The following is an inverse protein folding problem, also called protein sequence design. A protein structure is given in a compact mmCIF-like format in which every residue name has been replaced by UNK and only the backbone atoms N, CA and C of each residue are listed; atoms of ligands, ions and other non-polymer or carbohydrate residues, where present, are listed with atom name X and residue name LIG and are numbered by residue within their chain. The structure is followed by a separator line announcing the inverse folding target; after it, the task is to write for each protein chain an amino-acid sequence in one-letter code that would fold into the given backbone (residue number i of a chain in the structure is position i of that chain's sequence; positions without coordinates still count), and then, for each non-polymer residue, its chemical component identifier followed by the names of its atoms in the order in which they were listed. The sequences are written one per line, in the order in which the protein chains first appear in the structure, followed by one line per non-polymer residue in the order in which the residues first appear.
data_IF_633768336655
#
_entry.id   IF_633768336655
#
_cell.length_a   1.000
_cell.length_b   1.000
_cell.length_c   1.000
_cell.angle_alpha   90.00
_cell.angle_beta   90.00
_cell.angle_gamma   90.00
#
_symmetry.space_group_name_H-M   'P 1'
#
loop_
_entity.id
_entity.type
_entity.pdbx_description
1 polymer ?
#
# COMPACT_ATOMS: atom_id res chain seq x y z
N UNK A 1 -76.62 65.19 -38.43
CA UNK A 1 -77.65 63.92 -38.46
C UNK A 1 -77.45 62.65 -37.96
N UNK A 2 -77.91 63.13 -36.63
CA UNK A 2 -77.43 61.42 -35.52
C UNK A 2 -77.81 59.85 -36.29
N UNK A 3 -77.47 59.19 -35.80
CA UNK A 3 -77.49 58.41 -33.96
C UNK A 3 -76.16 57.68 -33.63
N UNK A 4 -76.06 57.73 -32.34
CA UNK A 4 -75.24 56.42 -31.62
C UNK A 4 -76.26 55.13 -32.01
N UNK A 5 -75.55 53.98 -32.03
CA UNK A 5 -76.00 52.71 -31.31
C UNK A 5 -74.10 51.91 -30.34
N UNK A 6 -74.92 52.29 -28.98
CA UNK A 6 -74.10 51.59 -27.89
C UNK A 6 -73.77 50.15 -28.50
N UNK A 7 -72.60 49.33 -27.95
CA UNK A 7 -72.54 47.96 -28.34
C UNK A 7 -71.61 47.70 -27.14
N UNK A 8 -72.47 46.78 -25.70
CA UNK A 8 -71.92 46.13 -25.05
C UNK A 8 -71.36 45.11 -25.39
N UNK A 9 -70.21 44.84 -25.25
CA UNK A 9 -69.67 43.67 -25.03
C UNK A 9 -68.72 43.10 -23.94
N UNK A 10 -69.37 42.22 -23.55
CA UNK A 10 -69.71 40.54 -22.70
C UNK A 10 -67.59 40.65 -22.28
N UNK A 11 -67.08 41.29 -21.23
CA UNK A 11 -66.28 40.57 -20.83
C UNK A 11 -66.08 39.17 -20.61
N UNK A 12 -65.66 38.25 -20.60
CA UNK A 12 -65.48 36.68 -20.16
C UNK A 12 -64.51 36.78 -18.99
N UNK A 13 -64.93 36.53 -17.84
CA UNK A 13 -63.77 36.47 -16.65
C UNK A 13 -63.38 34.79 -16.95
N UNK A 14 -61.55 35.05 -17.10
CA UNK A 14 -60.74 34.13 -17.44
C UNK A 14 -60.26 33.89 -15.93
N UNK A 15 -61.01 32.57 -15.48
CA UNK A 15 -60.17 31.99 -14.26
C UNK A 15 -58.99 31.73 -14.07
N UNK A 16 -58.03 31.88 -14.65
CA UNK A 16 -56.55 31.04 -14.50
C UNK A 16 -56.30 30.50 -13.47
N UNK A 17 -56.87 29.36 -12.75
CA UNK A 17 -55.98 28.64 -11.73
C UNK A 17 -54.39 28.60 -11.77
N UNK A 18 -53.89 29.04 -11.09
CA UNK A 18 -52.43 28.74 -10.98
C UNK A 18 -52.13 27.50 -10.35
N UNK A 19 -52.01 26.45 -11.21
CA UNK A 19 -51.51 24.91 -10.18
C UNK A 19 -50.20 24.73 -10.60
N UNK A 20 -49.34 25.68 -11.25
CA UNK A 20 -48.22 25.27 -11.75
C UNK A 20 -46.86 25.81 -10.11
N UNK A 21 -46.98 26.62 -9.19
CA UNK A 21 -46.14 26.73 -8.35
C UNK A 21 -45.48 26.47 -7.55
N UNK A 22 -46.19 25.33 -6.79
CA UNK A 22 -46.03 24.35 -5.95
C UNK A 22 -45.05 23.26 -6.53
N UNK A 23 -44.69 22.68 -7.46
CA UNK A 23 -43.80 21.74 -7.56
C UNK A 23 -42.36 22.28 -8.00
N UNK A 24 -42.08 23.52 -8.57
CA UNK A 24 -40.79 23.90 -8.15
C UNK A 24 -39.75 23.66 -7.19
N UNK A 25 -40.45 24.13 -5.85
CA UNK A 25 -39.17 23.91 -4.83
C UNK A 25 -38.92 22.13 -4.86
N UNK A 26 -40.02 21.83 -4.56
CA UNK A 26 -39.80 20.25 -4.74
C UNK A 26 -39.05 19.65 -5.43
N UNK A 27 -38.52 19.78 -6.33
CA UNK A 27 -38.15 19.60 -7.19
C UNK A 27 -36.36 19.62 -7.29
N UNK A 28 -36.30 21.11 -6.59
CA UNK A 28 -35.40 21.47 -5.92
C UNK A 28 -34.54 21.31 -4.44
N UNK A 29 -34.94 20.64 -3.95
CA UNK A 29 -34.87 19.90 -2.63
C UNK A 29 -34.62 18.80 -3.31
N UNK A 30 -34.99 17.80 -3.89
CA UNK A 30 -35.04 16.46 -3.83
C UNK A 30 -33.68 16.48 -4.97
N UNK A 31 -33.38 17.18 -5.95
CA UNK A 31 -32.45 17.61 -6.65
C UNK A 31 -30.67 17.70 -5.58
N UNK A 32 -30.90 18.61 -4.87
CA UNK A 32 -30.35 19.01 -3.44
C UNK A 32 -29.96 17.31 -3.17
N UNK A 33 -31.00 16.79 -2.14
CA UNK A 33 -30.49 15.55 -1.91
C UNK A 33 -30.28 14.64 -3.08
N UNK A 34 -30.31 14.52 -3.67
CA UNK A 34 -30.13 13.25 -4.99
C UNK A 34 -28.08 13.88 -5.03
N UNK A 35 -27.48 15.01 -5.07
CA UNK A 35 -26.58 15.55 -5.35
C UNK A 35 -25.81 15.17 -4.07
N UNK A 36 -26.43 15.87 -2.82
CA UNK A 36 -25.62 15.25 -1.94
C UNK A 36 -25.41 13.58 -1.77
N UNK A 37 -26.20 12.72 -1.88
CA UNK A 37 -26.10 11.44 -1.73
C UNK A 37 -25.18 11.00 -2.54
N UNK A 38 -24.94 11.69 -3.58
CA UNK A 38 -24.12 11.01 -4.94
C UNK A 38 -22.63 11.59 -4.48
N UNK A 39 -22.34 12.66 -3.73
CA UNK A 39 -21.29 13.19 -3.20
C UNK A 39 -20.65 12.37 -2.14
N UNK A 40 -21.76 12.16 -1.11
CA UNK A 40 -22.01 10.73 0.28
C UNK A 40 -21.33 9.93 -0.51
N UNK A 41 -21.57 9.16 -1.70
CA UNK A 41 -21.69 7.87 -2.39
C UNK A 41 -20.02 7.76 -2.44
N UNK A 42 -19.48 9.39 -2.95
CA UNK A 42 -17.89 8.99 -3.75
C UNK A 42 -17.11 9.12 -2.68
N UNK A 43 -17.94 10.16 -1.46
CA UNK A 43 -16.29 10.01 -0.39
C UNK A 43 -16.88 8.53 0.05
N UNK A 44 -17.50 7.43 0.39
CA UNK A 44 -16.95 6.40 0.66
C UNK A 44 -16.30 5.18 -0.45
N UNK A 45 -16.22 5.49 -1.83
CA UNK A 45 -15.21 4.97 -2.63
C UNK A 45 -13.75 5.55 -2.63
N UNK A 46 -13.85 5.98 -1.45
CA UNK A 46 -11.96 6.26 -0.90
C UNK A 46 -11.72 4.84 -0.82
N UNK A 47 -10.63 4.07 -1.68
CA UNK A 47 -10.10 2.96 -1.45
C UNK A 47 -9.23 3.50 -0.28
N UNK A 48 -9.99 2.95 1.22
CA UNK A 48 -8.83 2.45 2.24
C UNK A 48 -7.76 2.17 1.45
N UNK A 49 -6.86 2.44 1.32
CA UNK A 49 -5.19 2.16 1.08
C UNK A 49 -5.28 1.52 2.21
N UNK A 50 -5.85 0.37 2.85
CA UNK A 50 -5.35 -0.61 4.09
C UNK A 50 -3.79 -0.74 3.43
N UNK A 51 -3.41 0.14 4.79
CA UNK A 51 -1.85 -0.36 4.92
C UNK A 51 -1.53 -1.56 5.33
N UNK A 52 -2.39 -2.72 4.64
CA UNK A 52 -2.38 -4.18 5.54
C UNK A 52 -1.35 -4.99 4.74
N UNK A 53 -0.65 -4.35 4.50
CA UNK A 53 0.66 -4.98 3.26
C UNK A 53 2.05 -4.50 3.75
N UNK A 54 2.14 -3.54 4.55
CA UNK A 54 3.73 -3.01 4.85
C UNK A 54 4.03 -4.11 6.01
N UNK A 55 5.30 -4.74 5.66
CA UNK A 55 5.76 -5.64 6.82
C UNK A 55 6.40 -4.19 8.17
N UNK A 56 6.27 -4.88 9.59
CA UNK A 56 7.08 -4.61 10.62
C UNK A 56 7.90 -3.54 10.20
N UNK A 57 8.13 -2.15 10.89
CA UNK A 57 9.69 -1.86 11.09
C UNK A 57 10.97 -3.07 11.14
N UNK A 58 10.86 -3.54 12.08
CA UNK A 58 11.98 -4.43 12.88
C UNK A 58 11.40 -5.74 11.98
N UNK A 59 10.51 -6.14 11.07
CA UNK A 59 10.68 -6.77 10.38
C UNK A 59 11.71 -6.66 8.78
N UNK A 60 11.53 -5.39 8.20
CA UNK A 60 12.28 -4.59 7.76
C UNK A 60 13.68 -4.51 7.70
N UNK A 61 14.57 -4.01 9.10
CA UNK A 61 15.56 -3.92 9.69
C UNK A 61 16.22 -5.30 9.56
N UNK A 62 15.40 -6.48 10.11
CA UNK A 62 16.10 -7.94 10.63
C UNK A 62 16.36 -8.77 8.92
N UNK A 63 15.40 -8.25 7.80
CA UNK A 63 15.55 -8.97 6.57
C UNK A 63 17.13 -7.86 5.99
N UNK A 64 17.02 -6.75 6.07
CA UNK A 64 18.12 -5.90 5.83
C UNK A 64 19.54 -6.29 6.35
N UNK A 65 19.64 -6.76 7.44
CA UNK A 65 20.24 -7.06 8.37
C UNK A 65 20.93 -8.84 7.99
N UNK A 66 20.19 -9.52 7.31
CA UNK A 66 20.31 -11.04 7.01
C UNK A 66 20.88 -10.46 5.58
N UNK A 67 20.19 -9.57 4.71
CA UNK A 67 20.64 -9.36 3.47
C UNK A 67 22.21 -9.26 3.21
N UNK A 68 22.59 -8.40 4.27
CA UNK A 68 24.13 -7.70 4.34
C UNK A 68 25.12 -8.90 4.90
N UNK A 69 24.31 -9.49 5.75
CA UNK A 69 25.44 -10.43 6.37
C UNK A 69 25.57 -12.12 5.14
N UNK A 70 24.28 -12.32 4.56
CA UNK A 70 24.64 -13.17 3.30
C UNK A 70 25.36 -12.53 2.33
N UNK A 71 25.53 -11.20 2.06
CA UNK A 71 26.30 -10.59 1.23
C UNK A 71 27.60 -10.70 0.93
N UNK A 72 27.78 -10.09 2.69
CA UNK A 72 28.81 -10.56 3.17
C UNK A 72 29.78 -12.11 3.11
N UNK A 73 28.95 -12.98 3.50
CA UNK A 73 29.26 -14.28 3.53
C UNK A 73 29.45 -14.91 2.05
N UNK A 74 28.76 -14.11 1.24
CA UNK A 74 28.92 -14.13 -0.36
C UNK A 74 30.51 -14.16 -0.86
N UNK A 75 30.40 -12.65 -0.48
CA UNK A 75 32.27 -11.92 -0.94
C UNK A 75 33.40 -12.97 -0.27
N UNK A 76 32.72 -12.92 0.90
CA UNK A 76 33.86 -13.79 1.87
C UNK A 76 34.34 -15.16 0.89
N UNK A 77 33.22 -15.66 0.97
CA UNK A 77 33.48 -17.17 0.34
C UNK A 77 34.14 -17.27 -1.47
N UNK A 78 33.71 -16.04 -2.31
CA UNK A 78 34.25 -15.72 -3.35
C UNK A 78 35.68 -15.31 -3.41
N UNK A 79 36.11 -14.84 -2.68
CA UNK A 79 37.48 -14.39 -2.49
C UNK A 79 38.43 -15.21 -1.38
N UNK A 80 38.11 -16.22 -0.85
CA UNK A 80 38.69 -17.29 0.02
C UNK A 80 38.78 -16.56 1.52
N UNK A 81 38.25 -15.14 1.72
CA UNK A 81 38.57 -15.05 2.91
C UNK A 81 37.50 -15.22 4.14
N UNK A 82 38.58 -15.61 5.48
CA UNK A 82 37.29 -15.58 6.33
C UNK A 82 36.03 -14.68 6.48
N UNK A 83 35.07 -15.66 7.19
CA UNK A 83 33.60 -14.88 7.07
C UNK A 83 33.65 -13.57 7.99
N UNK A 84 33.13 -12.43 7.61
CA UNK A 84 33.70 -11.29 8.26
C UNK A 84 32.34 -11.50 9.94
N UNK A 85 33.42 -11.25 11.39
CA UNK A 85 31.88 -11.17 12.08
C UNK A 85 31.18 -10.18 12.67
N UNK A 86 30.10 -10.03 12.53
CA UNK A 86 29.33 -9.32 13.28
C UNK A 86 27.81 -8.31 12.89
N UNK A 87 27.61 -8.02 13.57
CA UNK A 87 25.90 -7.82 13.00
C UNK A 87 25.94 -6.30 12.63
N UNK A 88 25.69 -6.34 11.85
CA UNK A 88 25.20 -4.52 10.68
C UNK A 88 24.56 -4.15 11.31
N UNK A 89 24.53 -2.68 11.56
CA UNK A 89 24.56 -1.58 12.37
C UNK A 89 23.36 -0.59 11.15
N UNK A 90 22.08 -0.58 11.01
CA UNK A 90 21.59 -0.26 10.29
C UNK A 90 21.14 1.18 10.17
N UNK A 91 21.02 1.83 9.40
CA UNK A 91 20.41 3.36 9.90
C UNK A 91 19.77 3.75 8.92
N UNK A 92 19.00 4.76 8.54
CA UNK A 92 18.06 5.83 7.38
C UNK A 92 17.22 4.80 6.38
N UNK A 93 16.49 3.85 6.68
CA UNK A 93 16.30 3.28 5.84
C UNK A 93 15.29 3.94 5.33
N UNK A 94 15.00 3.84 3.72
CA UNK A 94 13.90 4.92 2.90
C UNK A 94 13.53 3.14 2.07
N UNK A 95 12.20 3.61 1.94
CA UNK A 95 11.45 2.82 0.96
C UNK A 95 11.05 3.65 -0.05
N UNK A 96 11.51 3.10 -1.21
CA UNK A 96 10.94 3.94 -3.01
C UNK A 96 10.01 3.21 -3.53
N UNK A 97 10.01 2.55 -3.24
CA UNK A 97 9.02 1.06 -4.30
C UNK A 97 8.83 0.06 -3.23
N UNK A 98 7.45 -0.07 -3.35
CA UNK A 98 6.46 -1.23 -2.85
C UNK A 98 5.70 -1.72 -3.97
N UNK A 99 5.67 -2.98 -4.44
CA UNK A 99 4.85 -3.94 -5.45
C UNK A 99 4.75 -5.76 -4.91
N UNK A 100 4.08 -6.21 -5.46
CA UNK A 100 3.79 -7.81 -5.52
C UNK A 100 4.49 -8.37 -6.29
N UNK A 101 5.09 -9.38 -6.43
CA UNK A 101 5.54 -10.37 -7.56
C UNK A 101 5.40 -11.73 -6.76
N UNK A 102 4.71 -12.65 -8.20
CA UNK A 102 4.77 -13.82 -7.57
C UNK A 102 6.01 -14.73 -7.88
N UNK A 103 6.27 -15.24 -6.55
CA UNK A 103 7.34 -16.07 -6.56
C UNK A 103 6.69 -17.73 -6.44
N UNK A 104 7.09 -18.88 -7.43
CA UNK A 104 6.53 -20.27 -7.06
C UNK A 104 5.04 -20.33 -6.42
N UNK A 105 4.25 -19.38 -7.47
CA UNK A 105 2.81 -19.34 -7.56
C UNK A 105 2.13 -18.87 -6.19
N UNK A 106 3.50 -18.01 -4.84
CA UNK A 106 2.75 -17.49 -3.91
C UNK A 106 2.97 -15.53 -4.27
N UNK A 107 1.84 -14.80 -3.71
CA UNK A 107 2.19 -13.58 -3.99
C UNK A 107 3.19 -12.98 -2.31
N UNK A 108 4.51 -12.41 -3.10
CA UNK A 108 5.73 -11.62 -2.20
C UNK A 108 5.38 -10.08 -2.48
N UNK A 109 5.90 -9.93 -1.72
CA UNK A 109 5.68 -8.21 -1.37
C UNK A 109 7.40 -7.35 -1.45
N UNK A 110 7.33 -6.92 -2.62
CA UNK A 110 8.45 -6.75 -3.52
C UNK A 110 9.34 -5.27 -2.66
N UNK A 111 10.03 -5.06 -2.20
CA UNK A 111 10.36 -3.61 -1.45
C UNK A 111 11.62 -3.60 -2.04
N UNK A 112 12.17 -1.81 -2.40
CA UNK A 112 12.92 -1.43 -3.00
C UNK A 112 13.28 -0.28 -2.51
N UNK A 113 14.37 -0.19 -1.96
CA UNK A 113 14.63 1.67 -1.57
C UNK A 113 16.07 1.37 -1.20
N UNK A 114 16.63 2.64 -0.02
CA UNK A 114 17.44 2.84 0.31
C UNK A 114 18.25 2.93 1.68
N UNK A 115 19.09 2.46 2.36
CA UNK A 115 19.73 2.65 3.83
C UNK A 115 20.49 2.73 3.86
N UNK A 116 21.42 3.30 5.35
CA UNK A 116 22.71 3.30 5.51
C UNK A 116 23.22 2.27 6.35
N UNK A 117 24.44 1.82 6.27
CA UNK A 117 24.62 0.28 7.38
C UNK A 117 26.24 0.61 7.80
N UNK A 118 26.75 0.07 8.60
CA UNK A 118 28.09 -0.22 8.97
C UNK A 118 28.49 -1.40 9.64
N UNK A 119 29.25 -1.98 9.54
CA UNK A 119 29.68 -3.24 10.59
C UNK A 119 30.39 -2.93 11.51
N UNK A 120 30.79 -3.46 12.35
CA UNK A 120 31.80 -2.97 13.42
C UNK A 120 33.19 -2.37 12.97
N UNK A 121 33.86 -1.55 13.60
CA UNK A 121 35.18 -1.04 13.28
C UNK A 121 35.04 -0.39 11.68
N UNK A 122 34.00 -0.62 10.48
CA UNK A 122 33.70 -0.55 9.51
C UNK A 122 33.43 1.22 9.08
N UNK A 123 33.62 1.83 8.52
CA UNK A 123 32.90 3.18 7.82
C UNK A 123 31.59 3.33 7.09
N UNK A 124 30.74 4.22 7.66
CA UNK A 124 29.21 3.83 7.10
C UNK A 124 29.42 3.75 6.41
N UNK A 125 28.61 2.97 5.57
CA UNK A 125 28.07 2.93 3.96
C UNK A 125 26.48 3.94 3.41
N UNK A 126 26.74 5.13 2.59
CA UNK A 126 25.79 5.59 2.46
C UNK A 126 24.92 5.41 1.74
N UNK A 127 23.43 5.12 1.61
CA UNK A 127 22.97 5.08 0.15
C UNK A 127 23.01 3.64 -0.53
N UNK A 128 23.00 2.89 0.69
CA UNK A 128 23.30 1.46 -0.30
C UNK A 128 22.00 1.09 -0.92
N UNK A 129 22.02 0.30 -1.94
CA UNK A 129 20.20 0.60 -2.88
C UNK A 129 19.87 -1.14 -1.78
N UNK A 130 18.90 -1.44 -1.71
CA UNK A 130 18.18 -2.84 -1.26
C UNK A 130 16.95 -2.94 -2.07
N UNK A 131 16.59 -4.21 -2.72
CA UNK A 131 15.64 -5.26 -3.09
C UNK A 131 15.74 -6.44 -2.26
N UNK A 132 14.27 -6.31 -1.62
CA UNK A 132 13.84 -7.55 -1.08
C UNK A 132 12.53 -8.21 -1.61
N UNK A 133 12.56 -9.31 -1.31
CA UNK A 133 10.99 -10.09 -1.61
C UNK A 133 10.89 -10.82 -0.13
N UNK A 134 9.62 -10.54 0.66
CA UNK A 134 9.21 -11.00 1.72
C UNK A 134 8.12 -11.16 1.51
N UNK A 135 8.07 -12.64 1.98
CA UNK A 135 6.62 -13.53 1.69
C UNK A 135 6.12 -13.27 2.97
N UNK A 136 4.75 -12.87 3.07
CA UNK A 136 3.94 -12.58 4.49
C UNK A 136 3.36 -14.02 4.69
N UNK A 137 3.30 -14.51 5.89
CA UNK A 137 2.41 -15.54 6.36
C UNK A 137 1.07 -15.77 6.45
N UNK A 138 -0.01 -16.50 6.40
CA UNK A 138 -1.57 -16.69 5.99
C UNK A 138 -2.23 -15.85 7.20
N UNK A 139 -1.52 -15.17 8.17
CA UNK A 139 -2.15 -14.35 8.96
C UNK A 139 -1.73 -12.90 9.30
N UNK A 140 -0.65 -12.85 8.10
CA UNK A 140 0.33 -11.62 8.20
C UNK A 140 0.93 -11.34 10.07
N UNK A 141 1.56 -12.30 10.35
CA UNK A 141 1.75 -12.32 11.51
C UNK A 141 3.70 -12.86 11.72
N UNK A 142 3.60 -13.10 10.74
CA UNK A 142 4.84 -14.19 10.48
C UNK A 142 5.55 -13.58 8.60
N UNK A 143 7.06 -13.79 8.49
CA UNK A 143 7.49 -13.56 7.36
C UNK A 143 8.28 -13.86 7.02
N UNK A 144 9.24 -14.26 5.90
CA UNK A 144 10.12 -14.77 5.32
C UNK A 144 10.88 -14.21 4.57
N UNK A 145 12.25 -13.56 4.29
CA UNK A 145 12.64 -13.21 3.38
C UNK A 145 13.27 -14.09 2.39
N UNK A 146 12.72 -14.00 0.94
CA UNK A 146 13.02 -14.63 -0.32
C UNK A 146 14.08 -14.38 -1.10
N UNK A 147 15.10 -15.55 -1.06
CA UNK A 147 16.28 -15.00 -1.58
C UNK A 147 16.11 -15.74 -3.19
N UNK A 148 16.70 -15.64 -4.21
CA UNK A 148 16.97 -15.91 -5.54
C UNK A 148 17.94 -17.25 -5.37
N UNK A 149 17.73 -18.28 -6.43
CA UNK A 149 19.01 -19.48 -5.98
C UNK A 149 20.11 -18.60 -6.58
N UNK A 150 21.05 -19.52 -5.96
CA UNK A 150 22.22 -18.92 -6.84
C UNK A 150 23.02 -20.03 -8.13
N UNK A 151 22.13 -20.82 -8.25
CA UNK A 151 22.37 -21.58 -9.42
C UNK A 151 21.23 -21.80 -9.64
N UNK A 152 21.01 -21.85 -11.01
CA UNK A 152 19.72 -22.07 -12.38
C UNK A 152 19.47 -23.63 -11.82
N UNK A 153 18.02 -23.38 -11.81
CA UNK A 153 17.40 -25.32 -11.35
C UNK A 153 17.58 -25.57 -9.81
N UNK A 154 18.35 -24.71 -8.98
CA UNK A 154 17.71 -24.55 -7.19
C UNK A 154 16.61 -23.80 -7.29
N UNK A 155 15.66 -23.68 -6.02
CA UNK A 155 14.27 -22.98 -5.73
C UNK A 155 14.83 -22.07 -4.88
N UNK A 156 13.58 -21.10 -4.61
CA UNK A 156 14.12 -19.98 -3.97
C UNK A 156 14.25 -20.37 -2.38
N UNK A 157 15.07 -19.92 -2.17
CA UNK A 157 15.29 -19.88 -0.23
C UNK A 157 14.73 -19.14 0.79
N UNK A 158 13.51 -19.51 1.61
CA UNK A 158 12.81 -18.73 1.91
C UNK A 158 13.69 -18.73 3.72
N UNK A 159 13.90 -17.36 4.62
CA UNK A 159 14.44 -17.34 5.75
C UNK A 159 13.69 -16.74 6.68
N UNK A 160 13.05 -17.41 7.49
CA UNK A 160 12.09 -17.09 8.77
C UNK A 160 12.53 -16.15 9.54
N UNK A 161 11.42 -14.68 9.41
CA UNK A 161 11.55 -13.16 10.18
C UNK A 161 10.77 -13.23 11.09
N UNK A 162 11.30 -13.15 12.60
CA UNK A 162 10.77 -12.93 13.54
C UNK A 162 10.68 -11.29 14.50
N UNK A 163 9.38 -11.13 14.73
CA UNK A 163 9.05 -10.18 15.68
C UNK A 163 9.99 -9.94 17.05
N UNK A 164 10.81 -11.09 17.49
CA UNK A 164 11.99 -10.97 18.63
C UNK A 164 13.30 -11.11 17.89
N UNK A 165 14.02 -10.15 18.03
CA UNK A 165 15.38 -10.56 17.72
C UNK A 165 16.18 -12.08 17.97
N UNK A 166 17.17 -12.23 16.92
CA UNK A 166 17.58 -13.75 16.72
C UNK A 166 18.01 -14.61 17.97
N UNK A 167 16.72 -15.31 18.53
CA UNK A 167 17.54 -16.27 19.45
C UNK A 167 17.27 -17.66 18.14
N UNK A 168 18.47 -17.95 18.19
CA UNK A 168 18.66 -18.98 17.13
C UNK A 168 18.64 -20.21 18.47
N UNK A 169 17.27 -20.78 18.24
CA UNK A 169 17.43 -22.00 18.87
C UNK A 169 17.97 -22.80 18.16
N UNK A 170 19.33 -23.44 18.30
CA UNK A 170 19.81 -24.35 17.90
C UNK A 170 19.59 -25.75 18.14
N UNK A 171 18.05 -25.77 18.73
CA UNK A 171 17.95 -26.99 19.77
C UNK A 171 17.10 -28.29 18.54
N UNK A 172 17.36 -28.10 17.25
CA UNK A 172 16.32 -29.10 16.28
C UNK A 172 17.28 -29.88 15.31
N UNK A 173 18.68 -30.09 15.69
CA UNK A 173 19.22 -30.83 14.66
C UNK A 173 19.82 -32.41 15.45
N UNK A 174 18.59 -32.94 16.38
CA UNK A 174 18.99 -34.15 17.13
C UNK A 174 17.63 -34.92 17.04
N UNK A 175 17.48 -35.98 15.90
CA UNK A 175 16.01 -36.33 16.21
C UNK A 175 16.00 -37.34 14.85
#
# INVERSE_FOLDING_TARGET
LLPAITDRSMQPTDHAVPRSAAMLPLIAVLRRLVVGMALLLMLVQLPACSASGQPPRQILMQALAMQVQFTQEDLAAALQLPALSGEPSLRRIRLEQQGHEAVEGQQALHLQGRFDWSLPDDPIRLDSPFDLLLLPGSKGQSWRLLRPPAEEGVGWRSYPLTRQGLVVDAADASG
#
